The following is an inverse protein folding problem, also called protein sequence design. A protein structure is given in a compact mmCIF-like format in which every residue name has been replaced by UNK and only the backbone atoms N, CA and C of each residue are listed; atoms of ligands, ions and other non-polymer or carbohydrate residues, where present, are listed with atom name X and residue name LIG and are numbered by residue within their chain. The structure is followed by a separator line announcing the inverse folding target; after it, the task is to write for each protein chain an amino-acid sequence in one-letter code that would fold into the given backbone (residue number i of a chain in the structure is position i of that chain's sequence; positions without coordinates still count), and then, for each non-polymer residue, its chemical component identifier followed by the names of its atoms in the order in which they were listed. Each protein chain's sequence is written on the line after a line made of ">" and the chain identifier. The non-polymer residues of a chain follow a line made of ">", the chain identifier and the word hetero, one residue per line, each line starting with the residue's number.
data_IF_665058161908
#
_entry.id   IF_665058161908
#
_cell.length_a   1.000
_cell.length_b   1.000
_cell.length_c   1.000
_cell.angle_alpha   90.00
_cell.angle_beta   90.00
_cell.angle_gamma   90.00
#
_symmetry.space_group_name_H-M   'P 1'
#
loop_
_entity.id
_entity.type
_entity.pdbx_description
1 polymer ?
#
# COMPACT_ATOMS: atom_id res chain seq x y z
N UNK A 1 16.93 -21.04 11.10
CA UNK A 1 16.10 -20.16 11.36
C UNK A 1 14.41 -20.41 11.61
N UNK A 2 13.81 -19.79 12.79
CA UNK A 2 12.52 -20.34 12.47
C UNK A 2 11.19 -20.08 11.75
N UNK A 3 10.37 -20.78 11.64
CA UNK A 3 9.63 -20.30 10.15
C UNK A 3 8.68 -19.40 11.06
N UNK A 4 8.01 -18.33 10.28
CA UNK A 4 7.13 -17.68 10.38
C UNK A 4 5.96 -17.93 9.64
N UNK A 5 4.84 -17.75 9.74
CA UNK A 5 3.20 -18.22 9.12
C UNK A 5 2.59 -17.02 9.23
N UNK A 6 1.72 -15.99 8.17
CA UNK A 6 1.14 -15.38 7.88
C UNK A 6 0.31 -15.62 6.72
N UNK A 7 -0.55 -14.82 6.36
CA UNK A 7 -1.33 -15.06 5.24
C UNK A 7 -0.90 -13.67 3.89
N UNK A 8 -0.37 -13.56 3.29
CA UNK A 8 -0.10 -12.60 2.29
C UNK A 8 -0.88 -12.75 0.78
N UNK A 9 -1.80 -11.87 0.52
CA UNK A 9 -2.62 -11.43 -0.55
C UNK A 9 -3.50 -12.88 -0.70
N UNK A 10 -4.07 -13.07 0.41
CA UNK A 10 -4.73 -14.10 0.60
C UNK A 10 -4.41 -15.66 0.84
N UNK A 11 -3.17 -15.88 0.05
CA UNK A 11 -2.20 -17.12 0.42
C UNK A 11 -2.24 -17.09 1.59
N UNK A 12 -2.26 -18.78 2.21
CA UNK A 12 -1.41 -18.51 3.98
C UNK A 12 0.68 -18.96 3.13
N UNK A 13 1.57 -18.41 3.94
CA UNK A 13 2.37 -18.18 3.50
C UNK A 13 3.08 -18.89 4.82
N UNK A 14 4.21 -19.48 5.04
CA UNK A 14 5.05 -20.30 5.76
C UNK A 14 6.45 -19.92 5.09
N UNK A 15 7.61 -19.44 5.91
CA UNK A 15 9.32 -19.59 5.23
C UNK A 15 9.92 -19.01 6.41
N UNK A 16 11.20 -19.22 6.40
CA UNK A 16 12.15 -19.06 7.27
C UNK A 16 12.50 -17.38 7.27
N UNK A 17 12.66 -17.28 8.45
CA UNK A 17 13.42 -15.74 8.40
C UNK A 17 14.16 -15.92 9.83
N UNK A 18 15.04 -14.12 9.88
CA UNK A 18 15.40 -13.94 11.04
C UNK A 18 14.98 -13.27 11.85
N UNK A 19 15.09 -13.29 13.07
CA UNK A 19 14.47 -12.33 14.14
C UNK A 19 14.02 -10.95 13.31
N UNK A 20 15.84 -10.81 12.91
CA UNK A 20 15.54 -8.90 12.25
C UNK A 20 15.12 -9.00 11.20
N UNK A 21 14.99 -9.80 10.11
CA UNK A 21 13.83 -9.82 8.76
C UNK A 21 12.70 -8.66 8.97
N UNK A 22 13.00 -7.36 8.19
CA UNK A 22 11.88 -6.59 7.59
C UNK A 22 10.89 -7.33 6.95
N UNK A 23 9.72 -6.79 7.39
CA UNK A 23 8.62 -7.06 6.74
C UNK A 23 8.61 -6.88 5.31
N UNK A 24 9.55 -5.60 4.65
CA UNK A 24 9.62 -5.11 3.49
C UNK A 24 10.63 -6.27 2.74
N UNK A 25 11.84 -6.50 3.68
CA UNK A 25 12.82 -7.56 2.91
C UNK A 25 12.25 -9.14 2.84
N UNK A 26 11.30 -9.54 3.88
CA UNK A 26 10.83 -10.24 3.86
C UNK A 26 9.58 -10.60 2.29
N UNK A 27 8.81 -9.55 2.31
CA UNK A 27 8.37 -9.20 1.20
C UNK A 27 9.02 -9.48 -0.06
N UNK A 28 9.96 -8.35 -0.11
CA UNK A 28 10.66 -8.10 -1.66
C UNK A 28 11.56 -9.26 -1.67
N UNK A 29 12.27 -10.04 -0.61
CA UNK A 29 13.31 -10.72 -0.98
C UNK A 29 13.27 -12.63 -0.74
N UNK A 30 12.61 -12.52 0.12
CA UNK A 30 11.71 -13.68 0.74
C UNK A 30 10.62 -14.22 -0.31
N UNK A 31 9.43 -13.69 -0.40
CA UNK A 31 8.46 -13.62 -1.36
C UNK A 31 8.15 -13.34 -2.68
N UNK A 32 9.51 -12.88 -3.17
CA UNK A 32 9.43 -11.58 -4.71
C UNK A 32 8.45 -11.18 -5.34
N UNK A 33 7.17 -10.28 -4.17
CA UNK A 33 6.58 -9.32 -3.62
C UNK A 33 7.46 -7.76 -4.11
N UNK A 34 7.59 -7.69 -5.56
CA UNK A 34 8.85 -6.29 -5.54
C UNK A 34 7.87 -5.42 -5.71
N UNK A 35 6.64 -4.89 -5.63
CA UNK A 35 6.03 -3.97 -5.90
C UNK A 35 5.88 -3.25 -4.28
N UNK A 36 6.02 -3.92 -3.60
CA UNK A 36 6.53 -2.62 -2.57
C UNK A 36 7.49 -2.16 -2.20
N UNK A 37 7.90 -1.09 -2.06
CA UNK A 37 9.04 -0.38 -2.81
C UNK A 37 10.10 0.05 -1.10
N UNK A 38 11.09 0.29 -1.34
CA UNK A 38 12.08 1.13 -0.31
C UNK A 38 12.75 2.83 -0.73
N UNK A 39 12.51 3.46 -0.01
CA UNK A 39 13.04 5.18 -0.71
C UNK A 39 13.76 5.36 0.40
N UNK A 40 13.35 4.87 1.49
CA UNK A 40 14.06 5.59 2.70
C UNK A 40 15.08 4.50 4.10
N UNK A 41 13.74 3.77 4.57
CA UNK A 41 14.17 3.10 5.43
C UNK A 41 13.82 3.58 6.91
N UNK A 42 13.39 4.54 6.88
CA UNK A 42 13.17 5.73 7.86
C UNK A 42 11.84 6.03 8.52
N UNK A 43 10.90 5.40 7.59
CA UNK A 43 9.15 5.23 7.70
C UNK A 43 8.91 6.73 7.45
N UNK A 44 10.05 7.68 6.86
CA UNK A 44 9.51 8.86 5.81
C UNK A 44 8.81 8.80 4.74
N UNK A 45 9.54 7.98 4.03
CA UNK A 45 8.50 8.06 2.53
C UNK A 45 6.93 7.63 2.23
N UNK A 46 6.77 6.89 2.55
CA UNK A 46 5.78 5.65 2.58
C UNK A 46 5.86 4.66 1.69
N UNK A 47 6.77 4.69 0.94
CA UNK A 47 6.95 4.10 -0.59
C UNK A 47 6.68 2.49 -0.43
N UNK A 48 6.98 1.96 1.01
CA UNK A 48 6.88 0.89 1.71
C UNK A 48 5.64 0.40 2.24
N UNK A 49 4.25 1.22 2.09
CA UNK A 49 3.36 1.38 2.65
C UNK A 49 2.73 -0.12 1.92
N UNK A 50 2.17 -1.29 3.17
CA UNK A 50 1.37 -2.55 2.82
C UNK A 50 -0.44 -2.61 4.03
N UNK A 51 -1.14 -3.62 3.32
CA UNK A 51 -1.73 -3.88 4.55
C UNK A 51 -1.83 -4.19 5.54
N UNK A 52 -1.88 -4.21 6.81
CA UNK A 52 -1.64 -5.68 7.98
C UNK A 52 -2.60 -5.36 8.66
N UNK A 53 -3.42 -6.57 8.51
CA UNK A 53 -5.46 -6.46 8.90
C UNK A 53 -6.27 -5.41 8.45
N UNK A 54 -5.92 -4.72 7.03
CA UNK A 54 -6.77 -4.32 6.19
C UNK A 54 -6.12 -2.92 6.92
N UNK A 55 -5.05 -2.45 7.51
CA UNK A 55 -4.28 -0.51 8.05
C UNK A 55 -3.29 -0.93 7.63
N UNK A 56 -3.49 0.61 7.10
CA UNK A 56 -1.78 1.06 6.21
C UNK A 56 -0.95 1.03 7.24
N UNK A 57 0.73 0.01 7.01
CA UNK A 57 1.49 0.29 7.95
C UNK A 57 2.83 0.33 7.27
N UNK A 58 3.98 0.79 7.29
CA UNK A 58 5.27 1.24 6.66
C UNK A 58 5.70 -0.15 7.73
N UNK A 59 6.48 -1.07 6.08
CA UNK A 59 7.18 -2.06 5.78
C UNK A 59 8.63 -2.08 6.24
N UNK A 60 9.19 -1.36 5.82
CA UNK A 60 10.22 -0.64 6.61
C UNK A 60 10.99 -0.93 7.36
N UNK A 61 10.04 -0.49 8.53
CA UNK A 61 10.65 -0.44 10.16
C UNK A 61 10.09 -1.10 10.65
N UNK A 62 9.10 -2.26 10.22
CA UNK A 62 8.86 -2.91 11.15
C UNK A 62 9.07 -4.84 10.59
N UNK A 63 9.09 -5.18 12.39
CA UNK A 63 9.86 -6.94 11.67
C UNK A 63 8.53 -7.77 11.16
N UNK A 64 9.38 -8.65 10.39
CA UNK A 64 8.28 -9.57 9.91
C UNK A 64 7.53 -10.48 11.00
N UNK A 65 8.23 -10.91 12.02
CA UNK A 65 7.74 -11.46 13.01
C UNK A 65 6.63 -10.36 14.07
N UNK A 66 6.66 -9.36 13.82
CA UNK A 66 4.80 -8.72 14.21
C UNK A 66 4.03 -8.91 13.51
N UNK A 67 4.67 -9.18 12.41
CA UNK A 67 3.03 -9.35 10.99
C UNK A 67 2.64 -11.53 11.10
N UNK A 68 3.69 -11.90 12.36
CA UNK A 68 3.20 -13.62 12.46
C UNK A 68 0.93 -13.48 12.38
N UNK A 69 0.55 -14.61 11.74
CA UNK A 69 -0.70 -14.83 12.02
C UNK A 69 -1.61 -13.73 11.37
N UNK A 70 -0.64 -13.04 11.19
CA UNK A 70 -1.75 -11.75 9.86
C UNK A 70 -2.05 -11.58 8.78
N UNK A 71 -2.54 -10.99 8.22
CA UNK A 71 -3.17 -10.67 6.65
C UNK A 71 -2.58 -9.54 6.59
N UNK A 72 -1.34 -9.86 5.59
CA UNK A 72 -0.80 -8.83 4.83
C UNK A 72 -1.44 -8.68 3.34
N UNK A 73 -1.47 -7.63 3.02
CA UNK A 73 -1.65 -7.16 1.81
C UNK A 73 -0.78 -6.49 0.81
N UNK A 74 -0.30 -6.28 -0.36
CA UNK A 74 0.88 -5.38 -1.16
C UNK A 74 -0.27 -4.97 -2.32
N UNK A 75 0.83 -4.24 -2.80
CA UNK A 75 0.24 -3.59 -4.20
C UNK A 75 -0.09 -4.74 -5.09
N UNK A 76 0.48 -6.03 -4.94
CA UNK A 76 0.24 -6.78 -5.92
C UNK A 76 -0.97 -7.72 -5.83
N UNK A 77 -1.68 -7.42 -4.33
CA UNK A 77 -2.98 -8.31 -3.85
C UNK A 77 -4.21 -6.94 -4.15
N UNK A 78 -4.45 -6.33 -5.14
CA UNK A 78 -5.30 -5.44 -4.80
C UNK A 78 -6.09 -5.68 -6.39
N UNK A 79 -5.24 -5.66 -7.28
CA UNK A 79 -6.14 -6.33 -8.41
C UNK A 79 -6.40 -7.76 -8.35
N UNK A 80 -7.33 -7.76 -8.83
CA UNK A 80 -8.58 -9.22 -8.71
C UNK A 80 -8.92 -9.56 -9.83
N UNK A 81 -8.92 -11.31 -10.41
CA UNK A 81 -9.55 -11.83 -11.81
C UNK A 81 -8.94 -10.67 -12.96
N UNK A 82 -8.29 -10.09 -13.04
CA UNK A 82 -7.44 -9.45 -13.83
C UNK A 82 -8.00 -7.85 -14.17
N UNK A 83 -8.57 -7.60 -13.01
CA UNK A 83 -9.31 -6.20 -12.78
C UNK A 83 -8.45 -5.41 -11.71
N UNK A 84 -8.47 -4.00 -12.34
CA UNK A 84 -7.24 -3.16 -11.61
C UNK A 84 -8.49 -2.91 -10.44
N UNK A 85 -7.98 -2.31 -9.37
CA UNK A 85 -8.72 -2.01 -8.13
C UNK A 85 -9.51 -0.13 -8.65
N UNK A 86 -10.29 0.56 -8.00
CA UNK A 86 -10.89 1.48 -8.70
C UNK A 86 -9.61 2.77 -8.08
N UNK A 87 -8.83 2.28 -7.23
CA UNK A 87 -7.68 3.27 -6.92
C UNK A 87 -7.25 3.15 -8.22
N UNK A 88 -6.53 2.41 -8.08
CA UNK A 88 -5.36 1.58 -9.65
C UNK A 88 -6.30 2.40 -10.57
N UNK A 89 -7.00 2.53 -11.07
CA UNK A 89 -7.87 2.52 -12.36
C UNK A 89 -7.90 4.28 -12.29
N UNK A 90 -8.35 4.81 -11.36
CA UNK A 90 -8.23 6.35 -11.00
C UNK A 90 -6.55 7.15 -10.85
N UNK A 91 -5.73 5.97 -10.71
CA UNK A 91 -4.57 6.88 -10.76
C UNK A 91 -4.11 6.58 -12.30
N UNK A 92 -4.45 5.51 -12.96
CA UNK A 92 -3.95 5.23 -14.54
C UNK A 92 -5.00 6.51 -15.18
N UNK A 93 -6.58 7.08 -14.94
CA UNK A 93 -6.97 7.83 -15.68
C UNK A 93 -6.92 9.38 -15.58
N UNK A 94 -6.29 9.47 -13.78
CA UNK A 94 -5.82 11.13 -13.73
C UNK A 94 -4.15 11.35 -14.05
N UNK A 95 -3.84 10.45 -14.60
CA UNK A 95 -1.85 10.41 -14.93
C UNK A 95 -1.46 10.92 -13.54
N UNK A 96 -1.85 10.02 -12.30
CA UNK A 96 -1.57 10.19 -11.40
C UNK A 96 0.12 9.65 -11.02
N UNK A 97 0.76 9.40 -11.91
CA UNK A 97 2.50 9.01 -11.93
C UNK A 97 3.29 9.50 -12.56
N UNK A 98 4.32 9.54 -12.75
CA UNK A 98 5.23 9.35 -13.71
C UNK A 98 6.60 8.27 -13.78
N UNK A 99 7.16 8.36 -12.66
CA UNK A 99 8.57 7.26 -12.54
C UNK A 99 8.03 6.23 -11.97
N UNK A 100 6.51 5.79 -10.92
CA UNK A 100 6.24 4.77 -10.75
C UNK A 100 6.30 4.60 -9.56
N UNK A 101 7.83 5.21 -8.65
CA UNK A 101 8.51 5.11 -7.78
C UNK A 101 7.21 4.81 -6.23
N UNK A 102 6.96 5.80 -6.25
CA UNK A 102 6.11 6.08 -5.37
C UNK A 102 4.86 5.22 -4.91
N UNK A 103 4.38 5.07 -6.30
CA UNK A 103 2.82 5.26 -6.89
C UNK A 103 2.16 3.56 -5.89
N UNK A 104 2.95 2.51 -5.41
CA UNK A 104 2.41 1.29 -4.60
C UNK A 104 1.65 1.68 -3.70
N UNK A 105 3.08 2.32 -3.04
CA UNK A 105 3.28 3.22 -1.55
C UNK A 105 1.87 4.21 -1.32
N UNK A 106 1.79 4.83 -2.38
CA UNK A 106 0.58 6.19 -2.45
C UNK A 106 -0.77 5.68 -2.81
N UNK A 107 -1.46 4.59 -3.65
CA UNK A 107 -2.15 3.59 -3.67
C UNK A 107 -2.74 2.76 -2.74
N UNK A 108 -2.02 2.68 -1.86
CA UNK A 108 -1.89 1.35 -0.38
C UNK A 108 -2.43 2.59 0.46
N UNK A 109 -2.22 3.72 0.87
CA UNK A 109 -2.31 5.09 1.91
C UNK A 109 -3.75 5.15 1.05
N UNK A 110 -3.84 5.50 -0.38
CA UNK A 110 -5.27 5.87 -0.77
C UNK A 110 -6.45 5.05 -0.12
N UNK A 111 -6.10 3.48 -0.38
CA UNK A 111 -7.01 2.74 -0.26
C UNK A 111 -7.71 2.70 1.36
N UNK A 112 -6.70 2.76 2.09
CA UNK A 112 -6.81 3.12 3.57
C UNK A 112 -7.53 4.37 4.12
N UNK A 113 -7.22 5.51 3.70
CA UNK A 113 -7.70 6.79 3.75
C UNK A 113 -9.22 6.75 3.25
N UNK A 114 -9.88 6.47 2.27
CA UNK A 114 -11.07 6.48 1.52
C UNK A 114 -11.76 5.05 2.39
N UNK A 115 -11.28 4.41 2.85
CA UNK A 115 -12.10 2.78 3.60
C UNK A 115 -12.64 3.89 5.21
N UNK A 116 -11.52 4.81 5.62
CA UNK A 116 -11.59 5.44 7.07
C UNK A 116 -12.43 6.51 7.04
N UNK A 117 -12.57 7.01 5.68
CA UNK A 117 -12.90 8.96 5.30
C UNK A 117 -14.43 8.83 4.39
N UNK A 118 -14.47 7.64 3.37
CA UNK A 118 -14.95 7.83 2.62
C UNK A 118 -14.76 8.77 1.57
N UNK A 119 -15.92 9.36 1.09
CA UNK A 119 -15.32 10.91 0.07
C UNK A 119 -14.65 11.75 0.71
N UNK A 120 -13.91 12.41 0.26
CA UNK A 120 -12.77 13.45 1.02
C UNK A 120 -12.87 15.24 0.11
N UNK A 121 -12.36 15.88 0.31
CA UNK A 121 -12.44 16.81 -0.54
C UNK A 121 -10.37 16.95 -0.84
N UNK A 122 -10.14 17.90 -1.63
CA UNK A 122 -8.65 18.11 -1.59
C UNK A 122 -7.94 18.03 -0.19
N UNK A 123 -8.06 18.98 0.56
CA UNK A 123 -7.48 19.81 1.63
C UNK A 123 -6.95 18.39 2.48
N UNK A 124 -8.13 17.71 3.05
CA UNK A 124 -8.15 16.25 3.59
C UNK A 124 -7.40 15.31 3.03
N UNK A 125 -7.56 15.16 1.93
CA UNK A 125 -6.48 14.13 0.87
C UNK A 125 -5.23 14.67 0.85
N UNK A 126 -4.49 16.21 0.59
CA UNK A 126 -3.14 16.23 1.39
C UNK A 126 -2.80 15.96 2.64
N UNK A 127 -3.27 16.52 3.58
CA UNK A 127 -3.61 16.16 5.10
C UNK A 127 -2.75 15.00 5.55
N UNK A 128 -3.74 13.90 4.59
CA UNK A 128 -3.82 12.36 4.88
C UNK A 128 -2.75 12.03 4.21
N UNK A 129 -2.23 12.88 3.17
CA UNK A 129 -0.90 11.94 2.11
C UNK A 129 0.44 12.72 2.78
N UNK A 130 0.18 12.90 4.24
CA UNK A 130 1.85 13.49 4.99
C UNK A 130 2.03 12.25 5.48
N UNK A 131 3.55 12.40 4.78
CA UNK A 131 4.07 10.37 5.43
C UNK A 131 4.00 9.78 3.80
N UNK A 132 3.80 9.99 2.96
CA UNK A 132 4.35 9.71 1.32
C UNK A 132 4.60 10.85 0.77
N UNK A 133 6.24 10.54 -0.19
CA UNK A 133 6.59 11.47 -0.38
C UNK A 133 6.55 10.57 -2.69
N UNK A 134 6.11 11.88 -3.00
CA UNK A 134 6.40 11.74 -4.91
C UNK A 134 7.38 12.97 -5.23
N UNK A 135 8.38 12.74 -5.53
CA UNK A 135 9.67 13.65 -6.16
C UNK A 135 9.34 14.43 -7.79
N UNK A 136 8.11 13.35 -8.28
CA UNK A 136 7.93 14.26 -9.55
C UNK A 136 6.70 14.54 -10.19
N UNK A 137 5.53 14.64 -9.38
CA UNK A 137 4.35 14.78 -9.58
C UNK A 137 3.98 16.44 -9.48
N UNK A 138 4.46 17.12 -8.36
CA UNK A 138 4.13 17.81 -7.35
C UNK A 138 2.37 17.62 -6.78
N UNK A 139 2.59 16.77 -6.82
CA UNK A 139 0.92 16.11 -6.12
C UNK A 139 -0.05 16.16 -6.64
N UNK A 140 -0.38 16.64 -7.94
CA UNK A 140 -1.74 17.28 -7.89
C UNK A 140 -2.10 16.38 -8.36
N UNK A 141 -2.06 15.77 -9.32
CA UNK A 141 -2.89 13.99 -10.62
C UNK A 141 -2.79 13.44 -9.26
N UNK A 142 -1.38 12.98 -8.19
CA UNK A 142 -2.44 12.50 -7.20
C UNK A 142 -3.77 12.92 -6.74
N UNK A 143 -4.00 13.89 -5.60
CA UNK A 143 -4.96 14.55 -5.13
C UNK A 143 -5.88 14.25 -6.16
N UNK A 144 -5.79 14.92 -7.38
CA UNK A 144 -7.43 14.66 -8.41
C UNK A 144 -7.85 13.01 -8.19
N UNK A 145 -6.70 11.85 -8.55
CA UNK A 145 -6.91 10.34 -8.61
C UNK A 145 -7.34 10.00 -7.17
N UNK A 146 -7.01 10.29 -6.26
CA UNK A 146 -7.51 9.95 -4.57
C UNK A 146 -9.06 10.51 -4.87
N UNK A 147 -8.96 11.60 -4.86
CA UNK A 147 -10.57 12.69 -4.96
C UNK A 147 -11.74 11.30 -6.31
N UNK A 148 -10.83 11.42 -6.94
CA UNK A 148 -12.00 10.61 -8.57
C UNK A 148 -12.39 9.11 -7.62
N UNK A 149 -11.37 8.27 -7.07
CA UNK A 149 -11.59 7.13 -6.51
C UNK A 149 -12.45 7.09 -5.58
N UNK A 150 -12.41 8.32 -4.40
CA UNK A 150 -13.16 8.18 -3.46
C UNK A 150 -14.50 8.50 -3.70
N UNK A 151 -14.91 9.28 -4.67
CA UNK A 151 -16.53 9.26 -5.58
C UNK A 151 -16.81 7.59 -5.80
N UNK A 152 -15.93 7.59 -6.79
CA UNK A 152 -16.21 6.57 -7.35
C UNK A 152 -16.39 4.72 -6.52
N UNK A 153 -15.46 4.62 -5.71
CA UNK A 153 -16.26 3.26 -4.81
C UNK A 153 -16.93 3.28 -3.93
N UNK A 154 -18.04 2.40 -4.36
CA UNK A 154 -19.30 1.27 -3.57
C UNK A 154 -19.14 1.54 -2.32
N UNK A 155 -19.80 1.55 -1.24
CA UNK A 155 -19.75 1.27 0.21
C UNK A 155 -19.42 -0.35 0.07
N UNK A 156 -19.57 -1.26 -0.69
CA UNK A 156 -19.03 -2.59 -0.60
C UNK A 156 -17.34 -2.57 -0.70
N UNK A 157 -16.82 -1.59 -1.74
CA UNK A 157 -15.44 -1.51 -2.03
C UNK A 157 -14.85 -1.39 -0.77
N UNK A 158 -15.26 0.04 -0.47
CA UNK A 158 -15.12 0.86 1.24
C UNK A 158 -14.61 -0.25 1.87
N UNK A 159 -15.86 -1.07 2.33
CA UNK A 159 -15.20 -1.66 3.40
C UNK A 159 -14.40 -3.50 2.99
N UNK A 160 -14.45 -3.60 1.65
CA UNK A 160 -13.29 -4.52 1.39
C UNK A 160 -12.21 -4.49 1.60
#
# INVERSE_FOLDING_TARGET
>A
MPAISMTVNGKPVTADADARTLLVQFLREGLRLTGTHVGCDTSQCGACVVHLDGKAVKACTMFAWQAAGANVTTIEGLAKDGKLHPVQEAFRDNHGLQCGFCTPGMIMTAVDMIRRNGAMDRDTIRHELEGNICRCTGYVNIVSAIEDASKRMTAAEKAA
#
